data_IF_878472603811
#
_entry.id   IF_878472603811
#
_cell.length_a   1.000
_cell.length_b   1.000
_cell.length_c   1.000
_cell.angle_alpha   90.00
_cell.angle_beta   90.00
_cell.angle_gamma   90.00
#
_symmetry.space_group_name_H-M   'P 1'
#
loop_
_entity.id
_entity.type
_entity.pdbx_description
1 polymer ?
#
# COMPACT_ATOMS: atom_id res chain seq x y z
N UNK A 1 -30.90 24.28 10.06
CA UNK A 1 -29.65 24.56 8.74
C UNK A 1 -28.62 23.40 8.72
N UNK A 2 -28.88 22.48 7.62
CA UNK A 2 -28.32 21.35 7.13
C UNK A 2 -26.71 21.84 7.03
N UNK A 3 -25.40 21.12 7.98
CA UNK A 3 -24.28 21.60 7.64
C UNK A 3 -23.73 20.22 6.38
N UNK A 4 -24.47 19.36 5.84
CA UNK A 4 -24.31 18.85 4.94
C UNK A 4 -24.98 18.59 3.66
N UNK A 5 -23.97 19.72 2.86
CA UNK A 5 -24.58 20.34 1.97
C UNK A 5 -24.18 19.25 0.41
N UNK A 6 -23.41 18.69 0.63
CA UNK A 6 -23.26 17.80 -0.32
C UNK A 6 -22.07 16.11 0.20
N UNK A 7 -23.58 15.09 0.23
CA UNK A 7 -22.90 13.90 0.21
C UNK A 7 -22.13 12.91 -1.09
N UNK A 8 -22.50 13.51 -2.07
CA UNK A 8 -21.76 12.72 -2.91
C UNK A 8 -20.67 12.61 -3.47
N UNK A 9 -19.53 11.79 -3.63
CA UNK A 9 -18.52 11.57 -3.38
C UNK A 9 -18.87 11.24 -5.41
N UNK A 10 -17.43 12.23 -6.04
CA UNK A 10 -17.79 11.95 -7.79
C UNK A 10 -16.55 11.19 -8.08
N UNK A 11 -16.70 10.15 -8.55
CA UNK A 11 -15.40 9.51 -8.68
C UNK A 11 -15.34 9.88 -10.38
N UNK A 12 -13.83 10.11 -10.98
CA UNK A 12 -13.52 9.71 -12.33
C UNK A 12 -13.94 8.33 -12.75
N UNK A 13 -14.48 8.86 -14.20
CA UNK A 13 -14.53 7.30 -14.40
C UNK A 13 -13.85 5.93 -14.53
N UNK A 14 -12.46 6.51 -14.27
CA UNK A 14 -11.38 5.43 -13.97
C UNK A 14 -11.36 4.64 -12.63
N UNK A 15 -11.41 5.98 -11.41
CA UNK A 15 -11.95 5.74 -10.38
C UNK A 15 -12.96 4.55 -9.59
N UNK A 16 -14.37 4.63 -10.62
CA UNK A 16 -15.24 4.30 -10.57
C UNK A 16 -15.34 2.83 -11.37
N UNK A 17 -14.36 2.74 -12.30
CA UNK A 17 -14.07 1.13 -12.56
C UNK A 17 -13.21 0.68 -11.72
N UNK A 18 -12.40 1.42 -11.31
CA UNK A 18 -11.39 0.28 -10.59
C UNK A 18 -12.26 0.29 -8.88
N UNK A 19 -13.39 0.71 -8.74
CA UNK A 19 -14.02 0.55 -7.68
C UNK A 19 -14.83 -0.53 -7.68
N UNK A 20 -15.21 -1.05 -8.77
CA UNK A 20 -16.27 -1.95 -8.91
C UNK A 20 -15.49 -3.00 -9.14
N UNK A 21 -13.97 -3.13 -9.55
CA UNK A 21 -12.79 -4.19 -9.80
C UNK A 21 -12.62 -4.59 -8.38
N UNK A 22 -12.31 -3.79 -7.51
CA UNK A 22 -11.94 -4.15 -6.19
C UNK A 22 -13.14 -4.38 -4.87
N UNK A 23 -13.99 -3.98 -5.69
CA UNK A 23 -15.60 -4.16 -4.78
C UNK A 23 -15.65 -5.51 -5.09
N UNK A 24 -15.51 -6.45 -6.06
CA UNK A 24 -15.84 -7.52 -6.65
C UNK A 24 -14.62 -8.35 -5.98
N UNK A 25 -13.48 -8.03 -6.54
CA UNK A 25 -12.11 -8.60 -6.20
C UNK A 25 -12.06 -8.70 -4.31
N UNK A 26 -12.44 -7.71 -3.85
CA UNK A 26 -12.22 -8.36 -2.47
C UNK A 26 -13.61 -9.23 -1.62
N UNK A 27 -14.62 -8.83 -2.29
CA UNK A 27 -15.87 -10.02 -1.99
C UNK A 27 -15.48 -11.60 -2.09
N UNK A 28 -14.83 -11.91 -3.53
CA UNK A 28 -14.26 -13.25 -3.70
C UNK A 28 -13.28 -14.09 -3.36
N UNK A 29 -11.85 -12.68 -2.95
CA UNK A 29 -10.85 -13.55 -2.42
C UNK A 29 -10.78 -13.04 -0.85
N UNK A 30 -11.89 -12.21 0.30
CA UNK A 30 -11.64 -12.37 1.67
C UNK A 30 -13.02 -12.90 2.22
N UNK A 31 -13.16 -14.11 2.06
CA UNK A 31 -14.34 -14.84 2.64
C UNK A 31 -13.61 -14.78 4.21
N UNK A 32 -15.04 -14.40 5.15
CA UNK A 32 -14.61 -14.60 6.64
C UNK A 32 -13.78 -15.68 6.98
N UNK A 33 -13.96 -17.07 6.51
CA UNK A 33 -13.16 -17.62 6.90
C UNK A 33 -11.59 -17.69 6.35
N UNK A 34 -11.28 -17.41 5.07
CA UNK A 34 -10.14 -16.91 5.16
C UNK A 34 -9.27 -16.14 5.88
N UNK A 35 -10.08 -14.81 6.40
CA UNK A 35 -9.57 -14.02 7.05
C UNK A 35 -9.27 -14.25 8.43
N UNK A 36 -10.04 -15.19 9.09
CA UNK A 36 -9.49 -16.36 10.28
C UNK A 36 -8.67 -16.86 10.40
N UNK A 37 -8.50 -17.15 9.15
CA UNK A 37 -7.30 -18.42 8.87
C UNK A 37 -6.24 -17.41 8.89
N UNK A 38 -5.72 -16.50 8.18
CA UNK A 38 -4.84 -15.67 7.82
C UNK A 38 -4.40 -14.80 9.33
N UNK A 39 -5.34 -14.50 10.24
CA UNK A 39 -4.92 -14.07 11.82
C UNK A 39 -3.99 -14.71 12.25
N UNK A 40 -3.82 -16.47 12.56
CA UNK A 40 -3.32 -17.13 13.00
C UNK A 40 -1.45 -17.72 12.17
N UNK A 41 -2.12 -17.57 10.62
CA UNK A 41 -1.09 -17.51 10.14
C UNK A 41 0.45 -16.54 9.91
N UNK A 42 1.50 -17.21 10.05
CA UNK A 42 3.15 -16.25 10.20
C UNK A 42 3.00 -15.13 9.35
N UNK A 43 2.63 -15.46 8.05
CA UNK A 43 2.62 -14.78 6.56
C UNK A 43 1.45 -13.31 6.65
N UNK A 44 0.55 -13.56 8.02
CA UNK A 44 -0.42 -12.53 7.39
C UNK A 44 -1.46 -12.07 6.17
N UNK A 45 -0.95 -12.68 5.39
CA UNK A 45 -2.18 -12.67 3.88
C UNK A 45 -1.78 -13.93 3.14
N UNK A 46 -2.37 -14.16 1.93
CA UNK A 46 -2.38 -15.13 1.18
C UNK A 46 -1.16 -14.59 -0.26
N UNK A 47 -0.45 -15.23 -0.59
CA UNK A 47 0.72 -14.98 -1.27
C UNK A 47 -0.07 -14.97 -3.14
N UNK A 48 -1.02 -16.03 -3.22
CA UNK A 48 -1.66 -16.03 -4.53
C UNK A 48 -2.36 -14.86 -4.54
N UNK A 49 -3.39 -14.64 -3.68
CA UNK A 49 -4.29 -13.19 -3.40
C UNK A 49 -2.98 -11.72 -4.10
N UNK A 50 -2.52 -12.05 -3.10
CA UNK A 50 -1.43 -10.82 -3.63
C UNK A 50 -1.10 -10.88 -4.98
N UNK A 51 -0.61 -12.02 -5.87
CA UNK A 51 -0.04 -11.90 -6.98
C UNK A 51 -1.05 -11.76 -7.65
N UNK A 52 -2.05 -11.99 -7.51
CA UNK A 52 -3.15 -11.40 -8.45
C UNK A 52 -3.88 -9.84 -7.97
N UNK A 53 -3.68 -9.28 -7.12
CA UNK A 53 -3.17 -7.64 -6.50
C UNK A 53 -1.77 -7.39 -7.74
N UNK A 54 -1.12 -8.02 -7.72
CA UNK A 54 0.16 -7.70 -8.98
C UNK A 54 -0.03 -7.57 -10.11
N UNK A 55 -0.68 -8.55 -10.30
CA UNK A 55 -1.27 -8.87 -11.96
C UNK A 55 -1.98 -7.57 -12.30
N UNK A 56 -3.15 -7.44 -11.24
CA UNK A 56 -3.82 -6.38 -11.59
C UNK A 56 -3.29 -4.99 -11.58
N UNK A 57 -1.65 -4.16 -11.73
CA UNK A 57 -1.12 -3.58 -11.55
C UNK A 57 -1.24 -2.38 -10.04
N UNK A 58 -2.00 -3.20 -9.18
CA UNK A 58 -2.11 -2.50 -7.93
C UNK A 58 -1.21 -1.78 -7.18
N UNK A 59 -0.11 -2.65 -6.96
CA UNK A 59 1.33 -2.07 -6.46
C UNK A 59 1.83 -0.81 -7.18
N UNK A 60 1.52 -0.57 -8.49
CA UNK A 60 2.66 0.54 -9.01
C UNK A 60 1.19 1.63 -9.19
N UNK A 61 0.32 1.83 -9.15
CA UNK A 61 -1.03 1.80 -9.90
C UNK A 61 -0.65 3.62 -9.28
N UNK A 62 -0.44 4.27 -8.26
CA UNK A 62 0.18 5.67 -8.33
C UNK A 62 1.35 6.32 -8.49
N UNK A 63 2.73 5.16 -9.21
CA UNK A 63 3.98 5.02 -9.36
C UNK A 63 3.63 5.70 -10.75
N UNK A 64 4.48 6.40 -11.53
CA UNK A 64 5.08 7.47 -12.70
C UNK A 64 4.84 5.98 -13.88
N UNK A 65 4.60 5.87 -15.06
CA UNK A 65 5.12 4.86 -16.07
C UNK A 65 6.22 4.44 -16.37
N UNK A 66 7.24 5.55 -16.41
CA UNK A 66 9.19 4.76 -16.52
C UNK A 66 9.22 4.23 -15.11
N UNK A 67 8.09 4.01 -14.23
CA UNK A 67 8.75 3.47 -12.98
C UNK A 67 8.06 2.22 -13.12
N UNK A 68 7.16 1.82 -14.33
CA UNK A 68 6.37 0.84 -14.23
C UNK A 68 5.40 0.47 -13.67
N UNK A 69 4.43 1.79 -13.58
CA UNK A 69 3.09 2.13 -12.28
C UNK A 69 2.20 2.60 -13.46
N UNK A 70 0.82 3.13 -13.23
CA UNK A 70 -0.14 3.67 -14.10
C UNK A 70 -0.34 4.98 -14.23
N UNK A 71 0.19 5.76 -13.55
CA UNK A 71 0.21 7.34 -12.76
C UNK A 71 -1.35 7.63 -12.56
N UNK A 72 -2.28 6.97 -12.02
CA UNK A 72 -3.26 7.35 -11.82
C UNK A 72 -3.80 8.27 -10.59
N UNK A 73 -2.78 8.47 -9.71
CA UNK A 73 -2.12 9.67 -8.41
C UNK A 73 -3.01 8.36 -7.37
N UNK A 74 -2.66 9.17 -5.72
CA UNK A 74 -3.13 8.41 -5.14
C UNK A 74 -4.66 7.89 -4.63
N UNK A 75 -5.69 9.26 -5.47
CA UNK A 75 -6.77 8.84 -5.16
C UNK A 75 -7.40 8.16 -5.88
N UNK A 76 -6.59 7.70 -6.97
CA UNK A 76 -7.16 5.95 -7.26
C UNK A 76 -7.44 4.48 -6.73
N UNK A 77 -6.01 4.85 -5.47
CA UNK A 77 -5.93 3.56 -4.41
C UNK A 77 -6.79 3.92 -3.33
N UNK A 78 -7.54 4.68 -3.33
CA UNK A 78 -8.55 4.95 -2.45
C UNK A 78 -9.88 3.79 -2.39
N UNK A 79 -10.66 3.91 -3.69
CA UNK A 79 -11.64 2.63 -3.38
C UNK A 79 -11.33 1.14 -3.51
N UNK A 80 -9.93 1.40 -3.74
CA UNK A 80 -8.86 -0.02 -3.27
C UNK A 80 -8.95 -0.30 -1.83
N UNK A 81 -8.56 0.51 -1.12
CA UNK A 81 -8.05 0.54 0.30
C UNK A 81 -9.57 0.69 0.96
N UNK A 82 -10.90 1.20 0.62
CA UNK A 82 -12.67 1.27 1.10
C UNK A 82 -12.79 -0.25 0.83
N UNK A 83 -12.20 -0.92 0.02
CA UNK A 83 -12.88 -2.30 -0.13
C UNK A 83 -12.13 -3.43 0.20
N UNK A 84 -11.04 -3.08 0.15
CA UNK A 84 -10.22 -3.66 1.38
C UNK A 84 -9.98 -4.06 2.92
N UNK A 85 -10.54 -2.83 3.11
CA UNK A 85 -11.14 -2.20 4.49
C UNK A 85 -12.40 -3.42 5.15
N UNK A 86 -13.40 -2.99 4.01
CA UNK A 86 -14.69 -3.31 4.14
C UNK A 86 -14.85 -5.06 4.36
N UNK A 87 -13.63 -5.83 3.60
CA UNK A 87 -13.63 -7.22 3.45
C UNK A 87 -12.69 -7.67 4.49
N UNK A 88 -12.01 -6.60 4.89
CA UNK A 88 -10.48 -7.09 5.65
C UNK A 88 -10.04 -8.11 5.28
N UNK A 89 -9.64 -7.36 4.04
CA UNK A 89 -8.53 -8.18 3.26
C UNK A 89 -7.35 -7.19 3.68
N UNK A 90 -6.26 -8.27 4.00
CA UNK A 90 -5.13 -8.02 4.47
C UNK A 90 -4.43 -8.24 3.21
N UNK A 91 -2.68 -7.83 3.75
CA UNK A 91 -1.61 -7.85 2.31
C UNK A 91 -0.77 -6.69 2.52
N UNK A 92 0.16 -6.45 1.49
CA UNK A 92 0.90 -5.75 1.72
C UNK A 92 1.03 -4.61 1.26
N UNK A 93 -0.69 -4.16 0.22
CA UNK A 93 -0.20 -3.58 -0.64
C UNK A 93 -0.88 -1.86 -0.16
N UNK A 94 -0.74 -1.74 0.97
CA UNK A 94 -1.31 -0.18 1.75
C UNK A 94 0.32 0.08 1.85
N UNK A 95 1.17 -0.81 2.44
CA UNK A 95 2.42 -0.29 3.26
C UNK A 95 3.22 -0.32 1.88
N UNK A 96 3.65 -1.22 0.93
CA UNK A 96 3.97 -1.17 -0.20
C UNK A 96 4.14 0.49 -1.05
N UNK A 97 2.62 0.44 -1.24
CA UNK A 97 2.77 1.84 -1.94
C UNK A 97 3.18 3.15 -1.30
N UNK A 98 2.67 3.46 0.22
CA UNK A 98 2.98 4.04 1.07
C UNK A 98 4.60 4.07 0.92
N UNK A 99 5.04 3.17 1.03
CA UNK A 99 6.84 3.07 0.50
C UNK A 99 7.12 3.96 -0.60
N UNK A 100 6.64 3.39 -1.81
CA UNK A 100 6.67 4.30 -2.85
C UNK A 100 6.85 5.25 -3.05
N UNK A 101 5.97 5.74 -2.33
CA UNK A 101 5.13 7.25 -2.56
C UNK A 101 5.95 7.97 -1.79
N UNK A 102 7.03 7.39 -0.53
CA UNK A 102 7.99 7.94 0.19
C UNK A 102 9.01 8.02 -0.44
N UNK A 103 9.59 6.90 -1.46
CA UNK A 103 10.77 6.91 -2.34
C UNK A 103 10.45 8.09 -3.01
N UNK A 104 9.44 7.73 -3.97
CA UNK A 104 9.32 8.98 -5.56
C UNK A 104 9.48 10.33 -4.52
N UNK A 105 8.98 10.71 -3.67
CA UNK A 105 8.78 12.21 -3.21
C UNK A 105 10.05 12.46 -2.71
N UNK A 106 11.12 11.89 -2.09
CA UNK A 106 12.45 12.04 -1.50
C UNK A 106 13.19 12.31 -2.41
N UNK A 107 12.96 11.75 -3.93
CA UNK A 107 13.76 12.37 -5.06
C UNK A 107 15.57 11.99 -4.74
N UNK A 108 15.75 10.90 -4.36
CA UNK A 108 17.16 9.96 -3.71
C UNK A 108 18.05 9.50 -5.28
N UNK A 109 17.56 9.81 -6.35
CA UNK A 109 17.97 9.82 -7.30
C UNK A 109 17.66 8.10 -8.15
N UNK A 110 18.86 8.16 -8.89
CA UNK A 110 18.39 6.69 -10.02
C UNK A 110 18.39 5.22 -8.87
N UNK A 111 18.97 5.67 -7.55
CA UNK A 111 19.00 4.32 -7.11
C UNK A 111 17.71 4.18 -6.07
N UNK A 112 16.81 5.41 -5.90
CA UNK A 112 15.16 4.64 -5.76
C UNK A 112 14.50 3.92 -7.23
N UNK A 113 15.14 4.04 -8.01
CA UNK A 113 14.34 4.43 -9.54
C UNK A 113 13.91 2.32 -9.65
N UNK A 114 15.09 1.52 -9.47
CA UNK A 114 15.25 0.20 -9.25
C UNK A 114 14.12 -0.40 -8.37
N UNK A 115 14.40 0.32 -6.85
CA UNK A 115 13.32 -0.13 -5.56
C UNK A 115 11.88 0.10 -5.94
N UNK A 116 11.91 1.01 -6.91
CA UNK A 116 10.70 1.55 -7.46
C UNK A 116 9.49 0.66 -8.27
N UNK A 117 10.43 0.50 -9.09
CA UNK A 117 10.20 -0.65 -10.49
C UNK A 117 10.45 -2.06 -9.56
N UNK A 118 10.81 -2.50 -8.87
CA UNK A 118 10.65 -3.80 -7.72
C UNK A 118 9.15 -3.42 -6.90
N UNK A 119 8.98 -2.38 -6.12
CA UNK A 119 7.97 -2.35 -5.73
C UNK A 119 6.73 -2.54 -6.45
N UNK A 120 6.92 -1.78 -7.49
CA UNK A 120 5.63 -1.55 -8.69
C UNK A 120 5.58 -3.59 -9.19
N UNK A 121 6.54 -4.45 -9.82
CA UNK A 121 6.53 -5.65 -10.03
C UNK A 121 5.46 -6.06 -8.85
N UNK A 122 5.39 -5.59 -7.90
CA UNK A 122 4.98 -6.53 -6.57
C UNK A 122 5.89 -6.71 -5.45
N UNK A 123 7.19 -6.52 -5.48
CA UNK A 123 8.09 -6.72 -4.03
C UNK A 123 7.54 -6.11 -3.04
N UNK A 124 7.25 -6.34 -1.81
CA UNK A 124 6.51 -5.87 -0.65
C UNK A 124 7.52 -5.18 0.06
N UNK A 125 6.65 -4.05 0.63
CA UNK A 125 7.60 -2.90 0.64
C UNK A 125 7.10 -2.06 2.31
N UNK A 126 7.81 -1.59 2.81
CA UNK A 126 7.24 -0.91 4.09
C UNK A 126 7.94 -0.34 4.55
N UNK A 127 7.17 0.88 5.50
CA UNK A 127 8.24 2.04 6.17
C UNK A 127 8.19 1.63 7.36
N UNK A 128 9.80 1.61 7.73
CA UNK A 128 9.96 1.36 8.90
C UNK A 128 10.67 2.45 10.08
N UNK A 129 9.68 3.03 10.83
CA UNK A 129 9.74 4.50 11.31
C UNK A 129 9.48 4.71 12.68
N UNK A 130 8.96 3.67 13.39
CA UNK A 130 8.98 3.54 14.73
C UNK A 130 9.78 2.69 15.42
N UNK A 131 10.46 3.49 16.64
CA UNK A 131 11.22 2.80 16.99
C UNK A 131 10.38 1.82 18.33
N UNK A 132 9.70 2.39 19.08
CA UNK A 132 8.62 1.88 20.32
C UNK A 132 7.24 1.96 19.71
N UNK A 133 7.08 2.08 19.04
CA UNK A 133 5.52 2.28 18.63
C UNK A 133 4.75 3.25 18.74
N UNK A 134 5.96 4.61 19.65
CA UNK A 134 5.67 5.80 19.79
C UNK A 134 5.35 6.45 18.20
N UNK A 135 4.29 7.58 17.77
CA UNK A 135 4.28 8.40 16.75
C UNK A 135 4.94 9.70 17.16
N UNK A 136 4.93 9.71 18.19
CA UNK A 136 5.56 11.07 19.35
C UNK A 136 6.98 11.24 18.64
N UNK A 137 7.79 10.37 18.82
CA UNK A 137 9.27 9.91 18.85
C UNK A 137 9.86 11.16 18.11
N UNK A 138 10.23 12.16 18.80
CA UNK A 138 11.21 13.40 18.09
C UNK A 138 13.09 12.44 17.68
N UNK A 139 13.20 11.20 18.08
CA UNK A 139 14.17 10.58 17.93
C UNK A 139 13.93 9.23 17.68
N UNK A 140 14.65 9.36 16.41
CA UNK A 140 14.71 7.61 15.77
C UNK A 140 16.25 7.33 16.00
N UNK A 141 16.32 5.83 16.27
CA UNK A 141 17.35 5.57 17.00
C UNK A 141 18.47 4.51 16.33
N UNK A 142 18.31 5.46 14.81
CA UNK A 142 19.63 5.20 13.57
C UNK A 142 20.48 5.46 13.71
N UNK A 143 21.71 4.85 13.25
CA UNK A 143 22.97 5.34 13.53
C UNK A 143 23.76 5.00 11.76
N UNK A 144 24.55 5.81 11.23
CA UNK A 144 25.15 5.60 10.15
C UNK A 144 26.66 5.45 10.44
N UNK A 145 27.58 4.24 10.55
CA UNK A 145 28.61 3.55 10.77
C UNK A 145 29.68 3.18 9.65
N UNK A 146 30.22 3.65 9.28
CA UNK A 146 31.48 2.92 8.36
C UNK A 146 30.25 2.49 6.73
N UNK A 147 28.97 3.03 6.84
CA UNK A 147 28.56 2.44 5.51
C UNK A 147 27.22 1.77 6.56
N UNK A 148 27.46 1.58 7.31
CA UNK A 148 26.11 -0.14 7.99
C UNK A 148 25.35 0.57 9.14
N UNK A 149 23.78 0.69 8.79
CA UNK A 149 23.09 1.41 9.67
C UNK A 149 22.72 0.53 11.06
N UNK A 150 22.75 1.18 11.88
CA UNK A 150 22.73 -0.02 13.07
C UNK A 150 20.87 0.99 13.71
N UNK A 151 19.99 0.31 14.11
CA UNK A 151 19.10 0.22 14.70
C UNK A 151 18.13 -1.18 14.41
N UNK A 152 16.79 -0.60 15.63
CA UNK A 152 15.86 -1.45 15.84
C UNK A 152 14.83 -0.76 15.58
N UNK A 153 13.26 -1.47 14.55
CA UNK A 153 12.47 -0.83 14.70
C UNK A 153 11.48 -1.99 14.98
N UNK A 154 10.65 -1.39 16.01
CA UNK A 154 9.39 -2.39 16.62
C UNK A 154 8.13 -1.78 16.69
N UNK A 155 7.47 -2.84 15.81
CA UNK A 155 5.85 -2.17 15.65
C UNK A 155 5.22 -2.77 16.94
#
# INVERSE_FOLDING_TARGET
MSVIGNTALRFSEDQAMIMDVARAFCADRSPMASVRALLESDAGFNPAVWQEMVDMGWPGMTLPEALGGAGLGVAAAVPVFEAMGRSLLGGPLMASLLAGQLLLRAQVGNAADNALLAIAAGAPATIALLDSADWGAERIRCELQDGVLRGVKQQ
#
